data_IF_583157953959
#
_entry.id   IF_583157953959
#
_cell.length_a   1.000
_cell.length_b   1.000
_cell.length_c   1.000
_cell.angle_alpha   90.00
_cell.angle_beta   90.00
_cell.angle_gamma   90.00
#
_symmetry.space_group_name_H-M   'P 1'
#
loop_
_entity.id
_entity.type
_entity.pdbx_description
1 polymer ?
#
# COMPACT_ATOMS: atom_id res chain seq x y z
N UNK A 1 -21.72 -0.09 18.79
CA UNK A 1 -21.72 -0.02 17.15
C UNK A 1 -20.27 -0.25 16.80
N UNK A 2 -19.98 -1.17 15.96
CA UNK A 2 -18.77 -1.94 15.23
C UNK A 2 -18.99 -1.68 13.77
N UNK A 3 -17.53 -1.85 13.15
CA UNK A 3 -17.57 -1.62 11.89
C UNK A 3 -16.67 -3.31 11.16
N UNK A 4 -16.89 -3.58 10.36
CA UNK A 4 -16.65 -5.43 9.99
C UNK A 4 -15.96 -4.74 8.78
N UNK A 5 -14.71 -5.40 8.73
CA UNK A 5 -13.81 -5.15 7.26
C UNK A 5 -13.31 -6.75 7.05
N UNK A 6 -13.38 -7.03 5.08
CA UNK A 6 -13.41 -8.39 4.86
C UNK A 6 -11.96 -8.41 4.42
N UNK A 7 -10.97 -8.88 4.19
CA UNK A 7 -9.99 -8.77 3.00
C UNK A 7 -9.73 -9.96 2.63
N UNK A 8 -9.28 -10.09 1.61
CA UNK A 8 -8.68 -11.35 0.78
C UNK A 8 -7.40 -11.88 1.23
N UNK A 9 -7.30 -13.11 1.35
CA UNK A 9 -6.00 -13.90 1.65
C UNK A 9 -5.26 -14.42 0.04
N UNK A 10 -4.28 -14.17 -0.17
CA UNK A 10 -3.15 -14.88 -1.45
C UNK A 10 -1.89 -15.86 -1.02
N UNK A 11 -1.89 -16.36 -1.78
CA UNK A 11 -0.72 -17.81 -1.05
C UNK A 11 0.16 -17.48 -2.20
N UNK A 12 1.02 -16.36 -2.86
CA UNK A 12 1.91 -15.95 -4.19
C UNK A 12 3.30 -16.73 -3.56
N UNK A 13 3.50 -16.62 -2.35
CA UNK A 13 4.74 -16.75 -1.32
C UNK A 13 4.37 -18.51 -1.65
N UNK A 14 3.59 -19.01 -2.09
CA UNK A 14 4.32 -20.65 -2.24
C UNK A 14 3.96 -21.21 -3.47
N UNK A 15 3.18 -20.16 -4.37
CA UNK A 15 3.34 -20.68 -6.10
C UNK A 15 4.56 -19.89 -7.02
N UNK A 16 5.53 -20.23 -7.15
CA UNK A 16 6.59 -20.52 -7.54
C UNK A 16 5.89 -19.98 -9.06
N UNK A 17 6.26 -18.85 -9.72
CA UNK A 17 6.28 -18.34 -11.02
C UNK A 17 4.70 -17.55 -10.97
N UNK A 18 4.16 -17.82 -9.97
CA UNK A 18 2.93 -16.85 -9.79
C UNK A 18 3.43 -15.45 -9.74
N UNK A 19 2.72 -14.93 -10.75
CA UNK A 19 2.48 -13.00 -10.69
C UNK A 19 1.57 -12.49 -9.53
N UNK A 20 1.97 -11.65 -8.74
CA UNK A 20 1.33 -11.27 -7.72
C UNK A 20 0.29 -9.95 -7.85
N UNK A 21 -0.31 -10.20 -9.43
CA UNK A 21 -0.90 -8.66 -10.01
C UNK A 21 -2.47 -9.17 -9.74
N UNK A 22 -3.33 -8.39 -9.64
CA UNK A 22 -4.86 -8.63 -9.58
C UNK A 22 -5.42 -8.61 -11.04
N UNK A 23 -5.84 -9.43 -11.52
CA UNK A 23 -6.87 -9.81 -12.55
C UNK A 23 -8.12 -9.83 -12.47
N UNK A 24 -8.72 -10.29 -13.74
CA UNK A 24 -10.56 -10.06 -13.38
C UNK A 24 -10.50 -12.06 -12.99
N UNK A 25 -9.86 -12.72 -13.09
CA UNK A 25 -9.67 -13.82 -12.30
C UNK A 25 -9.65 -13.77 -11.08
N UNK A 26 -10.25 -14.56 -10.43
CA UNK A 26 -10.16 -14.66 -9.29
C UNK A 26 -8.81 -15.41 -8.63
N UNK A 27 -7.92 -14.66 -7.76
CA UNK A 27 -6.47 -15.51 -7.20
C UNK A 27 -7.18 -15.79 -5.87
N UNK A 28 -8.12 -14.83 -5.18
CA UNK A 28 -7.42 -15.53 -3.82
C UNK A 28 -7.58 -16.83 -3.44
N UNK A 29 -7.05 -17.21 -1.89
CA UNK A 29 -6.98 -18.67 -1.75
C UNK A 29 -8.15 -18.89 -0.26
N UNK A 30 -8.34 -17.08 0.06
CA UNK A 30 -8.95 -17.22 1.66
C UNK A 30 -9.48 -16.02 2.00
N UNK A 31 -10.18 -15.65 3.07
CA UNK A 31 -10.20 -14.42 3.35
C UNK A 31 -10.45 -14.36 5.31
N UNK A 32 -10.07 -12.88 5.23
CA UNK A 32 -10.27 -12.76 6.88
C UNK A 32 -11.08 -11.64 7.47
N UNK A 33 -11.85 -12.07 8.31
CA UNK A 33 -12.85 -10.72 8.52
C UNK A 33 -12.33 -9.74 10.17
N UNK A 34 -12.36 -8.59 10.15
CA UNK A 34 -12.41 -8.32 11.57
C UNK A 34 -13.02 -7.73 12.06
N UNK A 35 -13.58 -7.21 13.18
CA UNK A 35 -14.46 -5.88 13.50
C UNK A 35 -13.50 -4.75 14.29
N UNK A 36 -13.82 -3.45 14.09
CA UNK A 36 -12.98 -2.52 14.63
C UNK A 36 -14.50 -1.76 15.36
N UNK A 37 -14.21 -0.55 16.04
CA UNK A 37 -14.37 0.40 16.54
C UNK A 37 -15.09 1.60 15.03
N UNK A 38 -14.43 1.56 14.01
CA UNK A 38 -14.20 2.13 13.35
C UNK A 38 -13.76 1.63 11.94
N UNK A 39 -13.78 2.33 10.46
CA UNK A 39 -13.06 1.52 9.87
C UNK A 39 -11.94 1.20 9.40
N UNK A 40 -11.01 2.49 10.02
CA UNK A 40 -9.21 2.26 9.57
C UNK A 40 -8.90 1.02 10.98
N UNK A 41 -9.41 1.16 11.98
CA UNK A 41 -9.74 -0.29 12.85
C UNK A 41 -9.63 -1.39 12.25
N UNK A 42 -11.04 -1.37 11.69
CA UNK A 42 -11.30 -3.17 11.34
C UNK A 42 -10.26 -3.27 10.38
N UNK A 43 -9.68 -2.61 9.30
CA UNK A 43 -8.83 -3.00 7.61
C UNK A 43 -7.86 -2.76 8.34
N UNK A 44 -7.22 -2.14 9.61
CA UNK A 44 -5.66 -2.20 10.20
C UNK A 44 -5.45 -4.18 10.55
N UNK A 45 -6.80 -4.66 11.79
CA UNK A 45 -6.52 -5.75 12.36
C UNK A 45 -6.73 -6.78 11.35
N UNK A 46 -7.60 -6.56 9.92
CA UNK A 46 -7.97 -7.40 8.80
C UNK A 46 -6.94 -7.65 8.09
N UNK A 47 -5.57 -6.53 7.82
CA UNK A 47 -4.40 -6.68 6.92
C UNK A 47 -3.58 -7.11 8.01
N UNK A 48 -3.13 -6.93 9.23
CA UNK A 48 -2.30 -7.81 9.92
C UNK A 48 -2.83 -9.01 9.99
N UNK A 49 -4.16 -9.37 10.76
CA UNK A 49 -4.57 -10.61 10.33
C UNK A 49 -4.66 -11.44 9.22
N UNK A 50 -4.50 -10.70 7.67
CA UNK A 50 -4.17 -11.64 6.71
C UNK A 50 -2.46 -11.76 6.14
N UNK A 51 -1.68 -11.62 7.62
CA UNK A 51 -0.24 -11.87 7.35
C UNK A 51 0.67 -10.77 6.39
N UNK A 52 -0.16 -9.43 6.42
CA UNK A 52 0.56 -8.44 6.09
C UNK A 52 1.15 -7.65 7.47
N UNK A 53 2.65 -7.07 7.19
CA UNK A 53 3.19 -6.47 8.31
C UNK A 53 3.32 -5.02 7.97
N UNK A 54 3.24 -4.08 8.63
CA UNK A 54 3.19 -2.67 8.55
C UNK A 54 4.81 -2.47 8.79
N UNK A 55 4.53 -1.58 7.65
CA UNK A 55 6.32 -0.99 7.49
C UNK A 55 6.67 0.02 8.79
N UNK A 56 7.93 0.02 9.38
CA UNK A 56 8.75 0.48 10.03
C UNK A 56 9.37 1.84 10.01
N UNK A 57 9.91 1.95 9.10
CA UNK A 57 11.00 2.78 8.24
C UNK A 57 10.74 3.02 7.21
N UNK A 58 10.89 2.36 6.15
CA UNK A 58 11.32 2.38 4.58
C UNK A 58 10.09 2.31 3.51
N UNK A 59 9.36 3.00 2.97
CA UNK A 59 8.77 2.97 1.59
C UNK A 59 9.24 2.77 0.25
N UNK A 60 9.14 1.84 -0.39
CA UNK A 60 9.38 2.04 -1.73
C UNK A 60 7.79 2.51 -2.65
N UNK A 61 7.97 3.55 -3.65
CA UNK A 61 6.89 3.94 -4.65
C UNK A 61 7.32 4.37 -5.84
N UNK A 62 6.24 3.13 -6.48
CA UNK A 62 7.09 3.26 -7.71
C UNK A 62 5.21 3.45 -8.69
N UNK A 63 4.76 4.28 -9.58
CA UNK A 63 3.65 4.41 -9.97
C UNK A 63 3.92 4.91 -11.53
N UNK A 64 2.72 3.63 -12.29
CA UNK A 64 3.21 4.20 -13.72
C UNK A 64 2.23 5.30 -14.29
N UNK A 65 1.11 5.24 -14.51
CA UNK A 65 -0.16 6.63 -15.03
C UNK A 65 0.83 7.47 -14.15
N UNK A 66 0.51 8.81 -15.10
CA UNK A 66 0.73 10.53 -14.38
C UNK A 66 -0.36 10.61 -13.44
N UNK A 67 -1.51 10.21 -13.96
CA UNK A 67 -3.18 10.63 -13.00
C UNK A 67 -3.03 9.95 -11.42
N UNK A 68 -2.62 8.64 -11.55
CA UNK A 68 -2.40 8.30 -9.83
C UNK A 68 -0.95 8.65 -9.64
N UNK A 69 -0.11 9.33 -10.54
CA UNK A 69 1.13 9.89 -9.67
C UNK A 69 0.65 11.40 -8.96
N UNK A 70 -0.36 12.11 -9.86
CA UNK A 70 -0.77 13.39 -9.26
C UNK A 70 -1.78 12.66 -7.80
N UNK A 71 -2.77 12.09 -8.29
CA UNK A 71 -3.08 11.79 -7.23
C UNK A 71 -2.77 11.60 -6.06
N UNK A 72 -1.40 10.43 -6.04
CA UNK A 72 -0.73 10.13 -4.53
C UNK A 72 0.33 11.44 -3.92
N UNK A 73 0.73 12.62 -4.49
CA UNK A 73 1.17 13.46 -4.05
C UNK A 73 1.12 13.62 -2.23
N UNK A 74 -0.68 13.66 -2.52
CA UNK A 74 -1.06 13.74 -0.82
C UNK A 74 -0.78 12.93 0.03
N UNK A 75 -0.41 11.81 -0.72
CA UNK A 75 -0.24 10.57 0.71
C UNK A 75 1.03 10.52 0.54
N UNK A 76 1.90 11.00 -0.31
CA UNK A 76 3.37 11.00 0.02
C UNK A 76 3.99 11.37 0.74
N UNK A 77 2.96 12.97 0.71
CA UNK A 77 3.43 14.03 2.06
C UNK A 77 2.58 13.34 3.17
N UNK A 78 1.45 12.52 3.74
CA UNK A 78 1.43 12.10 4.72
C UNK A 78 1.94 11.19 5.30
N UNK A 79 2.79 10.48 4.38
CA UNK A 79 3.87 9.34 4.57
C UNK A 79 4.72 10.04 5.06
N UNK A 80 5.65 10.53 5.05
CA UNK A 80 6.84 11.85 5.49
C UNK A 80 6.61 12.50 6.60
N UNK A 81 5.14 12.81 7.05
CA UNK A 81 4.57 13.92 7.95
C UNK A 81 4.86 12.80 9.32
N UNK A 82 4.26 11.24 8.81
CA UNK A 82 4.47 10.17 9.71
C UNK A 82 5.67 9.93 9.86
N UNK A 83 6.72 10.31 9.19
CA UNK A 83 8.56 10.17 9.60
C UNK A 83 9.25 9.02 8.83
N UNK A 84 8.11 8.63 7.81
CA UNK A 84 8.45 8.10 6.97
C UNK A 84 9.75 8.32 5.76
N UNK A 85 10.44 7.63 5.83
CA UNK A 85 11.73 7.19 4.56
C UNK A 85 11.54 6.46 3.12
N UNK A 86 10.79 7.83 2.06
CA UNK A 86 10.70 7.48 0.80
C UNK A 86 11.61 7.12 -0.04
N UNK A 87 11.71 6.13 -0.88
CA UNK A 87 12.40 5.49 -1.93
C UNK A 87 11.47 5.39 -3.43
N UNK A 88 12.03 5.82 -4.76
CA UNK A 88 10.71 5.95 -5.82
C UNK A 88 11.66 5.47 -6.61
N UNK A 89 11.08 4.87 -7.95
CA UNK A 89 11.68 4.65 -8.96
C UNK A 89 11.74 6.02 -9.90
N UNK A 90 12.56 6.51 -11.07
CA UNK A 90 13.48 7.46 -11.28
C UNK A 90 12.48 8.45 -11.74
N UNK A 91 11.23 7.91 -12.60
CA UNK A 91 10.12 8.95 -12.93
C UNK A 91 9.59 8.97 -11.72
N UNK A 92 8.89 7.83 -10.84
CA UNK A 92 7.94 8.45 -9.91
C UNK A 92 9.04 9.86 -8.54
N UNK A 93 10.18 9.40 -8.52
CA UNK A 93 10.50 10.10 -7.24
C UNK A 93 10.73 11.66 -8.32
N UNK A 94 11.00 11.81 -9.39
CA UNK A 94 11.58 13.14 -10.13
C UNK A 94 10.02 13.53 -10.03
N UNK A 95 8.69 12.96 -10.01
CA UNK A 95 7.08 13.52 -10.36
C UNK A 95 7.49 13.96 -8.90
N UNK A 96 7.82 13.18 -8.07
CA UNK A 96 7.04 13.69 -6.44
C UNK A 96 7.82 14.88 -6.07
N UNK A 97 9.01 15.11 -6.48
CA UNK A 97 9.93 16.22 -6.23
C UNK A 97 9.33 17.65 -6.66
N UNK A 98 8.99 17.44 -7.89
CA UNK A 98 8.79 18.86 -8.68
C UNK A 98 7.28 19.20 -8.34
N UNK A 99 6.16 17.97 -8.20
CA UNK A 99 4.69 18.28 -8.17
C UNK A 99 4.31 18.27 -6.35
N UNK A 100 5.20 17.66 -5.65
CA UNK A 100 4.77 17.16 -4.23
C UNK A 100 6.40 18.00 -3.29
N UNK A 101 6.87 18.19 -4.00
CA UNK A 101 8.55 19.59 -2.96
C UNK A 101 8.48 18.34 -2.30
N UNK A 102 8.83 16.86 -2.39
CA UNK A 102 9.23 16.28 -1.74
C UNK A 102 10.73 16.01 -1.71
N UNK A 103 11.67 16.93 -1.35
CA UNK A 103 13.00 16.18 -2.13
C UNK A 103 13.64 14.91 -1.12
N UNK A 104 13.23 15.12 -0.04
CA UNK A 104 13.74 13.69 0.75
C UNK A 104 13.27 12.17 0.12
N UNK A 105 12.83 12.34 -1.06
CA UNK A 105 12.83 11.22 -2.14
C UNK A 105 13.84 10.41 -2.25
N UNK A 106 14.30 9.44 -1.94
CA UNK A 106 15.64 8.82 -2.82
C UNK A 106 15.63 7.64 -3.93
N UNK A 107 16.45 7.76 -4.91
CA UNK A 107 16.29 6.42 -5.98
C UNK A 107 16.48 5.14 -5.33
#
# INVERSE_FOLDING_TARGET
>A
DFVAAKVPVFSFSRLKNSDPRLGVEMQSTGEVACFGQNQYEAFLKAMISAGFKLPTKNILISIGPTQQKTEFVQYARMLVDMGYQLYATKTTMEFLKVHGGLENVQA
#
